data_IF_289068532656
#
_entry.id   IF_289068532656
#
_cell.length_a   1.000
_cell.length_b   1.000
_cell.length_c   1.000
_cell.angle_alpha   90.00
_cell.angle_beta   90.00
_cell.angle_gamma   90.00
#
_symmetry.space_group_name_H-M   'P 1'
#
loop_
_entity.id
_entity.type
_entity.pdbx_description
1 polymer ?
#
# COMPACT_ATOMS: atom_id res chain seq x y z
N UNK A 1 -62.84 14.30 -40.78
CA UNK A 1 -61.62 15.09 -40.77
C UNK A 1 -60.84 14.82 -39.23
N UNK A 2 -59.93 14.02 -40.03
CA UNK A 2 -58.92 13.28 -38.84
C UNK A 2 -58.05 14.47 -38.25
N UNK A 3 -57.55 14.77 -37.46
CA UNK A 3 -57.39 15.38 -36.39
C UNK A 3 -56.07 15.28 -36.32
N UNK A 4 -54.91 16.34 -36.93
CA UNK A 4 -53.70 16.31 -36.71
C UNK A 4 -52.95 15.98 -35.62
N UNK A 5 -52.18 14.97 -35.21
CA UNK A 5 -51.49 14.93 -33.52
C UNK A 5 -50.12 15.81 -34.34
N UNK A 6 -49.98 16.99 -33.23
CA UNK A 6 -48.89 17.61 -33.24
C UNK A 6 -47.79 16.55 -33.01
N UNK A 7 -46.50 16.57 -33.17
CA UNK A 7 -45.58 15.53 -32.39
C UNK A 7 -44.95 16.58 -31.31
N UNK A 8 -44.71 16.06 -30.30
CA UNK A 8 -43.90 16.31 -29.04
C UNK A 8 -42.82 16.17 -29.30
N UNK A 9 -42.29 17.22 -29.26
CA UNK A 9 -40.58 17.44 -29.23
C UNK A 9 -39.69 16.68 -28.82
N UNK A 10 -39.07 15.58 -28.47
CA UNK A 10 -38.15 14.91 -27.64
C UNK A 10 -37.56 15.92 -27.08
N UNK A 11 -37.07 15.40 -25.46
CA UNK A 11 -36.83 16.08 -24.84
C UNK A 11 -34.99 16.39 -25.31
N UNK A 12 -34.30 17.14 -25.08
CA UNK A 12 -33.25 17.57 -25.70
C UNK A 12 -32.38 17.34 -24.81
N UNK A 13 -31.28 16.11 -24.91
CA UNK A 13 -30.24 15.85 -24.15
C UNK A 13 -29.40 17.04 -22.97
N UNK A 14 -30.11 16.91 -21.91
CA UNK A 14 -29.50 17.75 -20.77
C UNK A 14 -27.62 17.81 -20.81
N UNK A 15 -27.38 18.94 -21.19
CA UNK A 15 -25.91 18.80 -21.53
C UNK A 15 -25.33 18.46 -20.13
N UNK A 16 -23.90 17.66 -19.75
CA UNK A 16 -23.29 17.45 -18.20
C UNK A 16 -22.85 19.06 -17.80
N UNK A 17 -23.48 18.85 -16.61
CA UNK A 17 -23.68 20.79 -15.91
C UNK A 17 -22.09 21.18 -15.58
N UNK A 18 -21.95 21.57 -16.54
CA UNK A 18 -20.78 22.84 -16.31
C UNK A 18 -20.07 22.61 -14.79
N UNK A 19 -20.77 23.00 -14.21
CA UNK A 19 -20.53 23.32 -12.50
C UNK A 19 -19.94 22.02 -11.99
N UNK A 20 -20.36 20.95 -12.79
CA UNK A 20 -19.65 19.62 -12.04
C UNK A 20 -18.47 19.65 -12.64
N UNK A 21 -18.17 19.76 -14.19
CA UNK A 21 -16.99 19.50 -14.53
C UNK A 21 -16.16 20.69 -14.12
N UNK A 22 -16.22 21.94 -13.78
CA UNK A 22 -15.39 22.90 -13.25
C UNK A 22 -14.88 22.86 -11.81
N UNK A 23 -15.66 22.06 -10.73
CA UNK A 23 -15.54 21.73 -9.73
C UNK A 23 -14.56 20.53 -9.65
N UNK A 24 -14.90 18.98 -10.91
CA UNK A 24 -14.06 18.06 -10.71
C UNK A 24 -12.36 18.77 -11.06
N UNK A 25 -12.45 19.88 -12.00
CA UNK A 25 -10.98 20.46 -12.74
C UNK A 25 -10.42 20.90 -11.58
N UNK A 26 -10.79 22.17 -11.00
CA UNK A 26 -10.59 23.05 -9.40
C UNK A 26 -10.21 21.46 -8.51
N UNK A 27 -11.02 21.18 -7.86
CA UNK A 27 -10.22 19.70 -7.35
C UNK A 27 -9.01 19.00 -7.72
N UNK A 28 -9.30 18.35 -8.92
CA UNK A 28 -7.51 18.24 -10.18
C UNK A 28 -7.02 19.09 -9.72
N UNK A 29 -6.70 20.39 -10.32
CA UNK A 29 -6.30 21.08 -10.01
C UNK A 29 -5.29 21.70 -8.51
N UNK A 30 -6.26 21.73 -7.37
CA UNK A 30 -5.86 22.06 -6.30
C UNK A 30 -4.64 20.93 -5.53
N UNK A 31 -5.51 19.35 -6.09
CA UNK A 31 -5.38 18.33 -5.66
C UNK A 31 -3.58 18.07 -6.31
N UNK A 32 -3.50 18.83 -7.36
CA UNK A 32 -2.26 18.71 -8.40
C UNK A 32 -0.66 19.49 -7.56
N UNK A 33 -1.96 20.65 -7.00
CA UNK A 33 -0.62 22.13 -6.70
C UNK A 33 -0.67 21.53 -4.81
N UNK A 34 -1.15 20.96 -4.44
CA UNK A 34 -1.12 20.16 -3.57
C UNK A 34 0.10 19.28 -2.85
N UNK A 35 -0.01 17.98 -4.11
CA UNK A 35 0.50 17.56 -4.28
C UNK A 35 2.26 17.94 -4.58
N UNK A 36 2.26 18.99 -5.31
CA UNK A 36 3.54 19.06 -5.90
C UNK A 36 4.40 19.96 -4.91
N UNK A 37 3.17 20.63 -3.90
CA UNK A 37 3.70 21.61 -2.25
C UNK A 37 4.49 20.67 -1.28
N UNK A 38 4.07 19.26 -1.49
CA UNK A 38 4.36 18.14 -0.85
C UNK A 38 5.49 17.67 -0.66
N UNK A 39 5.50 17.46 -2.16
CA UNK A 39 6.29 16.75 -2.90
C UNK A 39 7.30 17.34 -3.71
N UNK A 40 7.41 18.47 -4.01
CA UNK A 40 8.74 19.74 -4.00
C UNK A 40 9.82 19.37 -3.54
N UNK A 41 9.77 19.53 -1.70
CA UNK A 41 10.60 19.87 -1.20
C UNK A 41 11.65 18.55 -1.29
N UNK A 42 10.84 17.38 -0.84
CA UNK A 42 11.52 15.92 -0.45
C UNK A 42 12.03 15.77 -2.14
N UNK A 43 11.99 16.27 -3.61
CA UNK A 43 12.80 16.09 -4.45
C UNK A 43 13.75 16.79 -5.16
N UNK A 44 13.65 18.02 -4.11
CA UNK A 44 14.62 19.12 -4.23
C UNK A 44 15.88 18.41 -3.19
N UNK A 45 15.75 18.28 -1.84
CA UNK A 45 16.33 17.05 -0.85
C UNK A 45 17.00 15.84 -1.66
N UNK A 46 16.56 15.36 -2.47
CA UNK A 46 16.99 14.35 -3.10
C UNK A 46 17.61 14.64 -3.93
N UNK A 47 17.74 15.67 -4.87
CA UNK A 47 18.69 16.37 -6.00
C UNK A 47 19.80 16.99 -5.00
N UNK A 48 19.96 17.55 -3.71
CA UNK A 48 21.21 18.03 -2.92
C UNK A 48 21.64 17.15 -2.31
N UNK A 49 21.15 15.80 -1.73
CA UNK A 49 21.82 14.54 -1.80
C UNK A 49 22.29 13.49 -2.74
N UNK A 50 21.81 13.62 -4.02
CA UNK A 50 22.20 13.22 -5.20
C UNK A 50 23.87 13.00 -5.29
N UNK A 51 24.56 14.35 -5.34
CA UNK A 51 26.01 14.04 -4.71
C UNK A 51 26.70 12.74 -4.39
N UNK A 52 25.89 13.00 -3.12
CA UNK A 52 26.82 11.76 -2.29
C UNK A 52 26.21 10.41 -2.12
N UNK A 53 24.78 10.04 -2.89
CA UNK A 53 24.24 8.94 -3.27
C UNK A 53 25.41 8.37 -4.32
N UNK A 54 25.76 9.46 -5.71
CA UNK A 54 26.14 8.79 -6.21
C UNK A 54 28.22 8.06 -5.97
N UNK A 55 28.39 8.86 -4.84
CA UNK A 55 29.62 8.37 -4.49
C UNK A 55 29.87 7.19 -3.58
N UNK A 56 29.05 6.81 -2.94
CA UNK A 56 28.53 5.20 -2.64
C UNK A 56 29.02 3.76 -3.26
N UNK A 57 29.31 2.86 -3.00
CA UNK A 57 29.92 2.25 -3.88
C UNK A 57 28.68 1.42 -4.80
N UNK A 58 29.03 1.48 -6.30
CA UNK A 58 28.60 1.16 -7.28
C UNK A 58 27.80 -0.23 -6.90
N UNK A 59 28.46 -1.31 -6.43
CA UNK A 59 27.93 -2.69 -6.20
C UNK A 59 26.79 -2.67 -5.67
N UNK A 60 26.78 -1.76 -4.07
CA UNK A 60 26.11 -1.94 -3.26
C UNK A 60 25.06 -1.21 -3.44
N UNK A 61 24.80 0.28 -4.58
CA UNK A 61 23.74 0.33 -5.23
C UNK A 61 22.79 -0.42 -6.13
N UNK A 62 23.72 -1.42 -6.90
CA UNK A 62 23.05 -2.69 -7.71
C UNK A 62 22.32 -3.63 -6.69
N UNK A 63 23.04 -4.02 -5.43
CA UNK A 63 22.16 -4.79 -4.68
C UNK A 63 20.53 -3.93 -3.97
N UNK A 64 20.73 -3.03 -3.44
CA UNK A 64 19.60 -2.39 -3.30
C UNK A 64 18.69 -2.21 -3.69
N UNK A 65 18.92 -1.82 -5.10
CA UNK A 65 18.06 -1.74 -6.23
C UNK A 65 17.64 -3.61 -6.63
N UNK A 66 18.51 -4.21 -6.54
CA UNK A 66 18.11 -6.00 -6.47
C UNK A 66 17.32 -6.28 -5.56
N UNK A 67 17.38 -6.18 -4.53
CA UNK A 67 17.14 -6.42 -3.41
C UNK A 67 15.37 -5.85 -3.16
N UNK A 68 14.91 -4.66 -3.89
CA UNK A 68 13.57 -3.83 -3.85
C UNK A 68 13.01 -4.60 -5.21
N UNK A 69 13.59 -4.77 -6.06
CA UNK A 69 12.87 -5.52 -7.46
C UNK A 69 12.43 -7.25 -6.92
N UNK A 70 13.56 -7.72 -6.17
CA UNK A 70 12.98 -9.13 -5.14
C UNK A 70 11.73 -8.85 -4.32
N UNK A 71 11.88 -7.66 -3.77
CA UNK A 71 10.31 -7.43 -2.73
C UNK A 71 9.72 -7.15 -3.47
N UNK A 72 9.33 -6.81 -4.95
CA UNK A 72 7.96 -5.96 -5.63
C UNK A 72 8.03 -7.73 -6.32
N UNK A 73 8.67 -8.49 -6.40
CA UNK A 73 8.14 -9.87 -7.12
C UNK A 73 7.84 -10.67 -6.07
N UNK A 74 8.35 -10.74 -4.87
CA UNK A 74 7.22 -11.34 -4.00
C UNK A 74 5.91 -10.73 -3.34
N UNK A 75 5.77 -9.38 -3.62
CA UNK A 75 4.76 -8.55 -3.87
C UNK A 75 3.67 -8.88 -4.56
N UNK A 76 4.10 -9.00 -6.32
CA UNK A 76 3.03 -9.98 -7.49
C UNK A 76 2.97 -11.12 -6.85
N UNK A 77 3.79 -12.03 -6.43
CA UNK A 77 2.87 -13.19 -5.72
C UNK A 77 2.35 -13.25 -5.25
N UNK A 78 2.07 -12.43 -3.64
CA UNK A 78 0.95 -12.50 -2.74
C UNK A 78 -0.15 -11.77 -3.59
N UNK A 79 -0.11 -11.26 -4.28
CA UNK A 79 -1.51 -10.47 -5.18
C UNK A 79 -1.70 -11.15 -6.38
N UNK A 80 -1.25 -12.24 -6.93
CA UNK A 80 -1.66 -13.23 -7.90
C UNK A 80 -2.38 -14.46 -7.13
N UNK A 81 -1.75 -14.72 -5.85
CA UNK A 81 -2.57 -15.76 -5.28
C UNK A 81 -3.80 -15.01 -4.64
N UNK A 82 -3.83 -13.84 -4.18
CA UNK A 82 -4.58 -13.56 -3.54
C UNK A 82 -6.04 -13.02 -4.56
N UNK A 83 -5.51 -12.45 -6.22
CA UNK A 83 -6.59 -12.38 -7.25
C UNK A 83 -7.18 -13.93 -7.36
N UNK A 84 -6.47 -15.02 -7.19
CA UNK A 84 -7.01 -16.11 -7.98
C UNK A 84 -6.68 -16.26 -10.09
N UNK A 85 -5.31 -15.37 -9.73
CA UNK A 85 -5.03 -14.51 -11.06
C UNK A 85 -4.23 -15.43 -11.75
N UNK A 86 -4.51 -16.26 -13.61
CA UNK A 86 -3.61 -16.73 -13.89
C UNK A 86 -2.46 -16.30 -14.50
N UNK A 87 -2.83 -15.03 -15.29
CA UNK A 87 -1.52 -14.03 -16.20
C UNK A 87 -1.07 -13.28 -14.93
N UNK A 88 0.41 -13.07 -15.03
CA UNK A 88 0.97 -12.06 -14.66
C UNK A 88 0.90 -10.84 -15.27
N UNK A 89 0.84 -10.46 -16.28
CA UNK A 89 0.45 -9.00 -16.79
C UNK A 89 -0.36 -8.03 -16.22
N UNK A 90 -1.72 -8.38 -16.09
CA UNK A 90 -2.10 -7.66 -15.34
C UNK A 90 -2.23 -7.36 -13.91
N UNK A 91 -2.07 -8.51 -13.24
CA UNK A 91 -1.29 -8.46 -11.76
C UNK A 91 -0.31 -7.01 -11.41
N UNK A 92 0.60 -7.13 -12.51
CA UNK A 92 2.15 -7.00 -12.57
C UNK A 92 1.91 -4.77 -12.75
N UNK A 93 1.52 -4.78 -13.56
CA UNK A 93 0.91 -3.66 -14.22
C UNK A 93 -0.26 -2.84 -13.80
N UNK A 94 -1.15 -3.42 -13.06
CA UNK A 94 -2.09 -3.00 -12.29
C UNK A 94 -1.35 -2.49 -10.71
N UNK A 95 -0.50 -3.43 -9.64
CA UNK A 95 -0.10 -3.10 -8.96
C UNK A 95 0.58 -2.11 -8.53
N UNK A 96 1.95 -2.10 -9.79
CA UNK A 96 2.78 -1.10 -10.19
C UNK A 96 2.00 0.49 -10.49
N UNK A 97 1.29 0.52 -11.32
CA UNK A 97 0.59 1.66 -11.34
C UNK A 97 -0.16 2.40 -9.96
N UNK A 98 -0.85 1.30 -9.45
CA UNK A 98 -1.36 1.58 -8.11
C UNK A 98 -0.52 2.21 -7.05
N UNK A 99 0.75 1.44 -7.36
CA UNK A 99 1.39 1.98 -6.62
C UNK A 99 2.25 3.13 -6.25
N UNK A 100 2.33 3.62 -7.51
CA UNK A 100 3.06 4.67 -8.35
C UNK A 100 1.81 6.00 -7.84
N UNK A 101 1.06 5.62 -8.20
CA UNK A 101 -0.47 6.36 -7.95
C UNK A 101 -0.64 6.45 -6.36
N UNK A 102 -0.53 5.64 -5.37
CA UNK A 102 -0.28 5.77 -3.85
C UNK A 102 0.67 6.65 -3.53
N UNK A 103 1.93 7.27 -4.15
CA UNK A 103 2.80 8.02 -3.56
C UNK A 103 2.61 9.11 -4.29
N UNK A 104 2.00 9.57 -5.42
CA UNK A 104 2.23 11.07 -5.75
C UNK A 104 0.85 11.69 -5.37
N UNK A 105 -0.57 10.52 -5.70
CA UNK A 105 -2.05 11.19 -5.31
C UNK A 105 -2.51 11.52 -3.79
N UNK A 106 -2.88 12.79 -3.87
CA UNK A 106 -3.27 12.67 -2.26
C UNK A 106 -4.62 11.75 -1.80
N UNK A 107 -4.50 11.41 -0.55
CA UNK A 107 -5.37 10.06 -0.69
C UNK A 107 -4.86 8.49 -0.57
N UNK A 108 -3.35 8.34 -0.94
CA UNK A 108 -2.22 7.64 -0.71
C UNK A 108 -2.59 6.23 -1.40
N UNK A 109 -2.72 5.48 -0.42
CA UNK A 109 -3.11 3.69 -0.71
C UNK A 109 -4.94 3.74 -0.95
N UNK A 110 -5.65 4.68 -0.64
CA UNK A 110 -7.02 4.78 -1.28
C UNK A 110 -7.09 4.95 -2.87
N UNK A 111 -6.48 6.23 -3.74
CA UNK A 111 -6.15 6.69 -5.20
C UNK A 111 -5.48 5.21 -5.47
N UNK A 112 -4.83 4.67 -5.11
CA UNK A 112 -3.51 3.88 -5.80
C UNK A 112 -4.70 2.45 -6.17
N UNK A 113 -5.28 1.92 -4.60
CA UNK A 113 -6.24 0.99 -4.97
C UNK A 113 -7.12 1.17 -5.79
N UNK A 114 -7.84 2.16 -5.85
CA UNK A 114 -8.85 2.71 -6.68
C UNK A 114 -8.42 2.34 -8.17
N UNK A 115 -7.37 2.60 -8.40
CA UNK A 115 -6.87 2.96 -10.03
C UNK A 115 -6.29 1.55 -10.19
N UNK A 116 -5.84 0.28 -9.30
CA UNK A 116 -5.41 -0.89 -9.36
C UNK A 116 -6.66 -1.62 -9.71
N UNK A 117 -7.79 -1.16 -8.48
CA UNK A 117 -9.18 -2.31 -9.00
C UNK A 117 -9.75 -2.06 -10.31
N UNK A 118 -9.38 -0.52 -11.01
CA UNK A 118 -10.12 -0.10 -12.35
C UNK A 118 -9.24 -0.76 -13.30
N UNK A 119 -8.17 -0.90 -13.53
CA UNK A 119 -7.80 -1.48 -14.31
C UNK A 119 -7.34 -3.56 -14.51
N UNK A 120 -7.43 -3.56 -12.66
CA UNK A 120 -8.16 -5.56 -13.04
C UNK A 120 -9.01 -5.59 -13.68
N UNK A 121 -10.21 -4.71 -13.09
CA UNK A 121 -11.45 -5.13 -13.75
C UNK A 121 -11.27 -4.79 -15.48
N UNK A 122 -10.69 -3.87 -15.99
CA UNK A 122 -10.48 -3.75 -17.29
C UNK A 122 -9.80 -4.67 -17.82
N UNK A 123 -8.95 -5.26 -17.01
CA UNK A 123 -8.37 -7.06 -17.71
C UNK A 123 -9.14 -7.62 -17.97
N UNK A 124 -10.43 -7.79 -17.09
CA UNK A 124 -11.07 -9.05 -17.46
C UNK A 124 -11.33 -9.53 -16.29
N UNK A 125 -10.97 -8.93 -15.18
CA UNK A 125 -10.77 -9.83 -13.48
C UNK A 125 -12.04 -9.39 -12.98
N UNK A 126 -13.19 -9.77 -12.36
CA UNK A 126 -14.17 -10.06 -11.91
C UNK A 126 -14.47 -8.96 -10.49
N UNK A 127 -15.08 -7.75 -10.89
CA UNK A 127 -15.03 -7.12 -9.83
C UNK A 127 -14.62 -7.24 -8.06
N UNK A 128 -15.61 -8.05 -7.97
CA UNK A 128 -15.85 -8.64 -6.59
C UNK A 128 -14.29 -9.51 -6.33
N UNK A 129 -14.39 -10.07 -7.36
CA UNK A 129 -12.70 -10.74 -6.94
C UNK A 129 -11.61 -9.72 -7.22
N UNK A 130 -11.30 -9.06 -7.89
CA UNK A 130 -10.42 -7.96 -7.80
C UNK A 130 -10.40 -7.24 -6.73
N UNK A 131 -11.56 -6.31 -5.73
CA UNK A 131 -11.42 -5.72 -4.61
C UNK A 131 -11.16 -6.91 -3.53
N UNK A 132 -11.45 -8.36 -3.24
CA UNK A 132 -11.35 -9.03 -2.42
C UNK A 132 -9.95 -9.26 -2.05
N UNK A 133 -8.96 -9.77 -3.95
CA UNK A 133 -8.09 -9.88 -3.96
C UNK A 133 -7.15 -8.33 -3.56
N UNK A 134 -7.45 -7.31 -3.68
CA UNK A 134 -6.68 -6.61 -3.15
C UNK A 134 -6.72 -5.99 -1.88
N UNK A 135 -7.99 -6.36 -1.22
CA UNK A 135 -8.19 -6.13 0.19
C UNK A 135 -7.58 -7.49 1.11
N UNK A 136 -7.77 -8.29 0.64
CA UNK A 136 -6.62 -9.52 1.19
C UNK A 136 -5.36 -9.49 1.35
N UNK A 137 -4.62 -9.38 -0.05
CA UNK A 137 -3.39 -8.84 0.21
C UNK A 137 -2.83 -8.16 0.52
N UNK A 138 -3.56 -7.04 0.65
CA UNK A 138 -3.63 -5.77 1.77
C UNK A 138 -3.27 -5.76 3.38
N UNK A 139 -4.65 -6.84 3.74
CA UNK A 139 -4.33 -7.04 5.10
C UNK A 139 -3.02 -7.99 5.35
N UNK A 140 -2.83 -8.78 4.49
CA UNK A 140 -1.81 -9.85 4.96
C UNK A 140 -0.39 -9.16 4.75
N UNK A 141 -0.08 -8.17 4.10
CA UNK A 141 1.46 -7.54 3.88
C UNK A 141 1.43 -6.51 5.28
N UNK A 142 0.26 -5.98 5.24
CA UNK A 142 0.15 -4.68 6.52
C UNK A 142 0.41 -5.44 8.01
N UNK A 143 -0.53 -6.35 8.33
CA UNK A 143 -0.43 -7.40 9.30
C UNK A 143 1.03 -7.45 9.97
N UNK A 144 1.87 -8.10 8.44
CA UNK A 144 2.57 -8.79 8.83
C UNK A 144 3.64 -7.56 9.51
N UNK A 145 3.66 -6.06 9.17
CA UNK A 145 4.65 -4.90 9.53
C UNK A 145 4.28 -4.47 11.28
N UNK A 146 2.86 -5.08 11.52
CA UNK A 146 3.12 -4.52 12.76
C UNK A 146 3.29 -5.80 13.76
N UNK A 147 3.67 -7.30 13.35
CA UNK A 147 4.48 -8.55 13.51
C UNK A 147 6.18 -8.23 13.97
N UNK A 148 6.35 -7.45 12.76
CA UNK A 148 7.88 -7.67 12.20
C UNK A 148 8.89 -6.97 13.60
N UNK A 149 8.11 -6.09 14.28
CA UNK A 149 9.39 -5.82 15.88
C UNK A 149 9.35 -6.91 16.52
N UNK A 150 8.38 -7.80 16.95
CA UNK A 150 8.56 -9.33 17.88
C UNK A 150 9.60 -9.48 17.56
N UNK A 151 10.32 -9.63 16.19
CA UNK A 151 11.56 -10.37 15.54
C UNK A 151 12.86 -10.11 16.34
N UNK A 152 12.86 -8.99 16.76
CA UNK A 152 13.75 -8.33 17.32
C UNK A 152 13.86 -8.56 19.63
N UNK A 153 13.08 -9.37 19.59
CA UNK A 153 12.38 -9.65 21.14
C UNK A 153 13.61 -10.50 21.73
N UNK A 154 14.63 -12.00 20.66
CA UNK A 154 15.47 -12.63 21.04
C UNK A 154 16.68 -11.40 21.41
N UNK A 155 16.47 -10.65 20.69
CA UNK A 155 18.33 -9.85 21.00
C UNK A 155 17.68 -9.15 22.42
N UNK A 156 17.06 -8.33 22.45
CA UNK A 156 15.85 -7.96 23.96
C UNK A 156 16.25 -8.35 25.21
N UNK A 157 16.00 -9.82 24.77
CA UNK A 157 16.23 -10.67 26.06
C UNK A 157 16.99 -10.67 26.41
N UNK A 158 18.35 -10.91 25.52
CA UNK A 158 19.73 -11.54 25.37
C UNK A 158 20.63 -10.23 26.09
N UNK A 159 19.88 -9.17 26.17
CA UNK A 159 20.34 -7.70 27.10
C UNK A 159 21.22 -7.27 25.66
N UNK A 160 21.12 -7.01 24.44
CA UNK A 160 21.63 -6.38 23.56
C UNK A 160 21.49 -4.98 24.46
N UNK A 161 22.22 -4.29 23.67
CA UNK A 161 22.35 -2.76 24.32
C UNK A 161 21.37 -1.14 23.71
N UNK A 162 20.05 -1.98 23.37
CA UNK A 162 19.15 -1.44 22.36
C UNK A 162 18.31 -0.24 23.51
N UNK A 163 18.20 0.85 22.63
CA UNK A 163 17.48 1.86 23.27
C UNK A 163 16.39 1.17 24.17
N UNK A 164 15.66 1.97 25.24
CA UNK A 164 14.66 1.89 25.71
C UNK A 164 13.71 1.69 24.98
N UNK A 165 13.14 2.78 24.01
CA UNK A 165 12.14 3.54 23.42
C UNK A 165 11.88 1.99 22.23
N UNK A 166 13.13 1.87 21.97
CA UNK A 166 13.42 0.65 20.86
C UNK A 166 12.83 -1.09 20.84
N UNK A 167 13.57 -0.78 22.41
CA UNK A 167 13.11 -1.92 23.18
C UNK A 167 11.60 -1.91 23.76
N UNK A 168 10.66 -1.30 23.70
CA UNK A 168 9.28 -0.88 24.22
C UNK A 168 8.42 -1.20 22.99
N UNK A 169 9.05 -0.50 21.63
CA UNK A 169 8.85 -1.00 20.00
C UNK A 169 8.68 -2.35 19.84
N UNK A 170 9.91 -3.29 20.14
CA UNK A 170 9.51 -4.74 20.39
C UNK A 170 8.50 -5.39 21.17
N UNK A 171 8.22 -4.96 22.13
CA UNK A 171 7.31 -5.61 23.18
C UNK A 171 5.69 -5.12 22.80
N UNK A 172 5.80 -3.98 21.79
CA UNK A 172 4.60 -3.82 21.06
C UNK A 172 4.12 -4.45 20.21
N UNK A 173 5.55 -4.51 19.43
CA UNK A 173 5.26 -5.94 18.49
C UNK A 173 4.72 -6.96 18.95
N UNK A 174 5.32 -7.55 19.41
CA UNK A 174 5.33 -9.14 20.37
C UNK A 174 3.16 -8.81 20.57
N UNK A 175 3.03 -7.67 21.25
CA UNK A 175 1.61 -7.83 21.55
C UNK A 175 0.59 -7.55 20.40
N UNK A 176 1.27 -6.67 19.30
CA UNK A 176 0.51 -6.57 18.33
C UNK A 176 0.80 -8.00 17.13
N UNK A 177 1.59 -8.87 17.09
CA UNK A 177 1.84 -10.24 16.72
C UNK A 177 0.56 -11.09 17.07
N UNK A 178 0.44 -11.44 18.75
CA UNK A 178 -0.36 -12.24 19.46
C UNK A 178 -1.68 -11.16 18.97
N UNK A 179 -1.83 -10.47 19.14
CA UNK A 179 -3.63 -9.54 18.66
C UNK A 179 -3.60 -10.19 17.33
N UNK A 180 -3.08 -9.65 16.21
CA UNK A 180 -3.01 -10.66 14.55
C UNK A 180 -3.31 -11.75 14.79
N UNK A 181 -2.55 -12.38 15.78
CA UNK A 181 -2.98 -14.10 15.37
C UNK A 181 -4.25 -14.78 15.94
N UNK A 182 -4.65 -13.97 17.24
CA UNK A 182 -5.25 -14.48 18.00
C UNK A 182 -7.16 -13.50 17.48
N UNK A 183 -6.77 -12.65 16.37
CA UNK A 183 -7.87 -11.97 15.66
C UNK A 183 -8.15 -12.97 14.43
N UNK A 184 -7.03 -13.29 13.92
CA UNK A 184 -6.92 -13.58 12.52
C UNK A 184 -7.60 -15.23 12.76
N UNK A 185 -7.34 -15.85 13.81
CA UNK A 185 -8.21 -17.26 14.44
C UNK A 185 -9.37 -17.51 14.71
N UNK A 186 -9.68 -16.20 15.65
CA UNK A 186 -10.82 -15.73 15.84
C UNK A 186 -11.74 -15.33 14.37
N UNK A 187 -11.29 -15.06 13.74
CA UNK A 187 -12.01 -14.50 11.95
C UNK A 187 -12.46 -15.41 11.35
N UNK A 188 -11.25 -16.67 11.18
CA UNK A 188 -11.21 -18.21 10.45
C UNK A 188 -12.16 -18.68 11.27
N UNK A 189 -11.95 -19.25 12.54
CA UNK A 189 -12.76 -20.03 13.15
C UNK A 189 -14.30 -19.94 13.64
N UNK A 190 -14.66 -18.33 14.12
CA UNK A 190 -15.86 -17.96 14.39
C UNK A 190 -16.65 -17.34 13.62
N UNK A 191 -17.81 -17.48 13.33
CA UNK A 191 -18.70 -16.18 12.46
C UNK A 191 -18.97 -15.07 13.45
N UNK A 192 -19.23 -15.31 14.65
CA UNK A 192 -19.59 -14.12 15.93
C UNK A 192 -18.94 -12.94 15.27
N UNK A 193 -17.54 -12.98 15.00
CA UNK A 193 -17.35 -11.58 15.18
C UNK A 193 -17.68 -10.52 13.66
N UNK A 194 -17.77 -11.95 12.59
CA UNK A 194 -17.90 -11.48 11.51
C UNK A 194 -19.41 -10.60 11.50
N UNK A 195 -20.17 -11.56 12.03
CA UNK A 195 -21.64 -11.03 11.99
C UNK A 195 -22.17 -10.25 13.00
N UNK A 196 -21.21 -9.80 14.00
CA UNK A 196 -21.58 -8.43 15.10
C UNK A 196 -21.18 -7.86 13.99
N UNK A 197 -19.78 -7.40 13.33
CA UNK A 197 -19.17 -6.36 12.46
C UNK A 197 -20.08 -5.84 11.42
N UNK A 198 -20.96 -6.90 10.22
CA UNK A 198 -21.72 -7.14 9.85
C UNK A 198 -23.19 -6.21 9.63
N UNK A 199 -23.33 -6.84 11.10
CA UNK A 199 -24.73 -6.08 11.73
C UNK A 199 -24.94 -4.53 11.88
N UNK A 200 -23.68 -3.95 13.27
CA UNK A 200 -23.10 -3.01 13.13
C UNK A 200 -22.98 -1.77 12.15
N UNK A 201 -21.98 -2.77 10.79
CA UNK A 201 -22.13 -1.62 9.25
C UNK A 201 -22.81 -1.36 8.69
N UNK A 202 -23.96 -2.54 8.48
CA UNK A 202 -24.77 -2.43 8.04
C UNK A 202 -26.24 -1.55 9.30
N UNK A 203 -25.95 -1.48 10.16
CA UNK A 203 -26.72 -0.54 10.68
C UNK A 203 -26.21 1.24 10.58
N UNK A 204 -24.89 1.33 10.49
CA UNK A 204 -24.80 2.44 10.11
C UNK A 204 -24.79 2.79 8.71
N UNK A 205 -24.53 2.33 7.86
CA UNK A 205 -25.22 2.84 6.76
C UNK A 205 -26.25 2.48 6.24
N UNK A 206 -27.20 2.50 6.72
CA UNK A 206 -28.66 2.84 6.37
C UNK A 206 -29.10 3.58 7.27
N UNK A 207 -28.25 4.05 8.68
CA UNK A 207 -28.30 5.68 9.20
C UNK A 207 -28.26 6.22 8.49
N UNK A 208 -26.84 6.52 7.90
CA UNK A 208 -26.27 7.44 7.10
C UNK A 208 -26.78 7.36 5.31
N UNK A 209 -27.59 6.39 4.96
CA UNK A 209 -27.51 6.38 3.37
C UNK A 209 -29.19 6.24 3.20
N UNK A 210 -30.16 7.12 4.24
CA UNK A 210 -31.50 6.88 4.46
C UNK A 210 -32.17 6.97 3.47
N UNK A 211 -32.02 7.68 2.00
CA UNK A 211 -32.38 7.86 0.63
C UNK A 211 -32.22 6.56 0.23
N UNK A 212 -31.20 5.71 0.32
CA UNK A 212 -30.94 4.56 -0.58
C UNK A 212 -31.66 3.54 0.02
N UNK A 213 -31.81 2.68 -0.82
CA UNK A 213 -32.54 0.95 -0.59
C UNK A 213 -31.65 0.62 0.40
N UNK A 214 -32.49 0.09 2.16
CA UNK A 214 -31.65 -0.51 2.77
C UNK A 214 -30.68 -2.04 2.43
N UNK A 215 -29.30 -2.50 2.97
CA UNK A 215 -28.49 -3.07 2.67
C UNK A 215 -29.12 -3.75 3.53
N UNK A 216 -29.94 -5.13 3.03
CA UNK A 216 -29.99 -6.65 3.71
C UNK A 216 -28.64 -7.77 3.61
N UNK A 217 -28.41 -8.34 4.50
CA UNK A 217 -27.71 -9.62 4.10
C UNK A 217 -26.08 -9.33 4.16
N UNK A 218 -25.96 -8.23 4.52
CA UNK A 218 -23.97 -7.44 4.86
C UNK A 218 -23.72 -8.80 5.85
N UNK A 219 -23.79 -9.03 7.02
CA UNK A 219 -23.08 -10.39 7.37
C UNK A 219 -23.13 -11.52 6.67
N UNK A 220 -24.11 -12.00 6.06
CA UNK A 220 -23.78 -13.15 5.02
C UNK A 220 -23.07 -12.93 4.38
N UNK A 221 -22.69 -11.49 3.56
CA UNK A 221 -22.03 -11.61 2.53
C UNK A 221 -20.54 -11.89 3.11
N UNK A 222 -20.25 -11.11 4.28
CA UNK A 222 -19.33 -10.92 4.66
C UNK A 222 -18.18 -12.63 5.20
N UNK A 223 -19.61 -13.04 5.52
CA UNK A 223 -18.78 -14.41 5.53
C UNK A 223 -18.58 -15.44 4.12
N UNK A 224 -19.63 -15.55 3.55
CA UNK A 224 -19.00 -15.79 2.11
C UNK A 224 -18.11 -15.52 1.66
N UNK A 225 -17.86 -13.86 1.55
CA UNK A 225 -16.58 -13.12 1.17
C UNK A 225 -14.84 -13.97 2.31
N UNK A 226 -15.59 -14.19 3.59
CA UNK A 226 -14.28 -15.13 4.29
C UNK A 226 -13.91 -16.32 3.21
N UNK A 227 -15.20 -16.83 3.20
CA UNK A 227 -15.13 -18.41 2.99
C UNK A 227 -14.39 -18.31 2.01
N UNK A 228 -14.71 -17.78 0.44
CA UNK A 228 -14.23 -17.69 -0.30
C UNK A 228 -12.19 -17.24 -0.40
N UNK A 229 -11.81 -15.87 0.57
CA UNK A 229 -10.56 -15.75 0.94
C UNK A 229 -10.25 -17.07 1.31
N UNK A 230 -10.92 -18.12 2.38
CA UNK A 230 -10.21 -19.12 2.84
C UNK A 230 -9.50 -19.89 1.97
N UNK A 231 -10.83 -20.60 0.60
CA UNK A 231 -10.62 -20.97 0.10
C UNK A 231 -9.37 -20.73 -1.56
N UNK A 232 -8.94 -19.64 -1.61
CA UNK A 232 -8.09 -19.22 -2.18
C UNK A 232 -6.88 -19.58 -1.31
N UNK A 233 -6.94 -19.44 -0.38
CA UNK A 233 -5.47 -19.38 -0.13
C UNK A 233 -5.13 -20.91 0.62
N UNK A 234 -6.46 -21.70 0.37
CA UNK A 234 -6.38 -22.97 1.18
C UNK A 234 -4.78 -23.64 1.33
N UNK A 235 -4.69 -24.03 -0.49
CA UNK A 235 -3.60 -24.75 -0.98
C UNK A 235 -2.31 -23.97 -1.06
N UNK A 236 -2.26 -22.86 -0.43
CA UNK A 236 -0.97 -21.54 -1.12
C UNK A 236 -0.70 -20.62 -0.37
N UNK A 237 -1.44 -21.01 1.40
CA UNK A 237 -1.16 -20.01 1.69
C UNK A 237 0.65 -20.39 2.73
N UNK A 238 1.25 -21.37 2.79
CA UNK A 238 2.64 -21.43 2.99
C UNK A 238 3.23 -20.59 1.99
N UNK A 239 3.12 -20.66 0.58
CA UNK A 239 3.53 -19.66 -0.75
C UNK A 239 3.41 -18.23 -0.28
N UNK A 240 2.16 -17.30 0.16
CA UNK A 240 1.60 -16.63 0.51
C UNK A 240 2.32 -15.66 1.30
N UNK A 241 2.71 -17.09 2.73
CA UNK A 241 3.44 -16.49 3.57
C UNK A 241 4.56 -16.02 3.51
N UNK A 242 5.43 -17.22 2.81
CA UNK A 242 6.32 -17.00 2.36
C UNK A 242 7.28 -15.97 1.82
N UNK A 243 6.13 -15.50 0.69
CA UNK A 243 6.24 -14.80 -0.13
C UNK A 243 6.34 -12.85 0.31
N UNK A 244 5.13 -12.79 1.48
CA UNK A 244 5.34 -11.68 2.17
C UNK A 244 6.39 -11.88 3.71
N UNK A 245 6.89 -12.62 4.11
CA UNK A 245 8.21 -12.44 4.71
C UNK A 245 9.27 -12.24 3.48
N UNK A 246 9.38 -12.66 2.28
CA UNK A 246 10.01 -12.36 1.69
C UNK A 246 10.01 -11.01 1.14
N UNK A 247 9.27 -10.31 0.93
CA UNK A 247 8.88 -8.53 0.20
C UNK A 247 9.37 -8.12 1.71
N UNK A 248 8.87 -8.24 2.89
CA UNK A 248 9.81 -7.53 4.22
C UNK A 248 11.33 -7.95 4.31
N UNK A 249 11.67 -9.06 4.06
CA UNK A 249 13.03 -9.59 4.29
C UNK A 249 13.83 -8.45 3.29
N UNK A 250 13.74 -8.52 1.84
CA UNK A 250 14.05 -7.82 0.62
C UNK A 250 14.20 -6.51 1.21
N UNK A 251 12.78 -6.01 1.78
CA UNK A 251 12.59 -4.45 1.71
C UNK A 251 14.05 -4.28 2.68
N UNK A 252 13.87 -4.84 3.97
CA UNK A 252 14.23 -4.00 5.18
C UNK A 252 16.35 -4.80 4.71
N UNK A 253 16.82 -5.53 4.03
CA UNK A 253 17.89 -5.79 2.95
C UNK A 253 18.58 -4.83 2.43
N UNK A 254 17.45 -4.03 2.13
CA UNK A 254 17.70 -2.95 1.03
C UNK A 254 18.39 -1.80 2.26
N UNK A 255 17.39 -1.82 3.17
CA UNK A 255 17.66 -1.05 3.83
C UNK A 255 19.41 -0.90 4.82
N UNK A 256 19.31 -2.18 4.89
CA UNK A 256 20.29 -2.80 5.65
C UNK A 256 22.00 -2.45 4.54
N UNK A 257 21.45 -2.90 3.50
CA UNK A 257 22.80 -2.53 2.42
C UNK A 257 23.37 -0.99 2.10
N UNK A 258 22.10 -0.30 2.37
CA UNK A 258 22.53 1.61 1.80
C UNK A 258 23.34 2.07 3.20
N UNK A 259 23.01 1.19 4.68
CA UNK A 259 23.81 1.27 6.00
C UNK A 259 25.24 1.08 5.67
N UNK A 260 25.71 -0.42 4.95
CA UNK A 260 26.98 -0.50 4.62
C UNK A 260 27.20 0.30 3.61
N UNK A 261 26.38 0.99 2.59
CA UNK A 261 27.04 1.34 1.76
C UNK A 261 27.54 3.03 2.39
N UNK A 262 26.74 3.74 3.37
CA UNK A 262 27.48 4.83 3.81
C UNK A 262 29.21 4.16 5.11
N UNK A 263 29.14 2.83 5.28
CA UNK A 263 30.23 2.33 5.88
C UNK A 263 29.10 2.35 7.40
N UNK A 264 28.48 2.45 7.90
CA UNK A 264 27.61 1.96 9.27
C UNK A 264 27.27 0.92 9.28
N UNK A 265 27.64 0.35 10.93
CA UNK A 265 27.33 -1.06 11.02
C UNK A 265 26.87 -1.26 12.10
N UNK A 266 25.12 -0.94 12.36
CA UNK A 266 24.63 -1.06 13.79
C UNK A 266 24.13 -2.33 13.66
N UNK A 267 23.53 -2.55 15.30
CA UNK A 267 22.60 -3.91 15.87
C UNK A 267 21.92 -4.15 14.58
N UNK A 268 21.38 -5.07 13.96
CA UNK A 268 20.73 -5.77 13.06
C UNK A 268 19.28 -5.45 13.50
N UNK A 269 18.95 -6.11 14.94
CA UNK A 269 17.83 -5.87 15.54
C UNK A 269 17.60 -4.40 15.91
N UNK A 270 18.41 -3.46 16.16
CA UNK A 270 18.31 -2.08 16.12
C UNK A 270 18.00 -1.34 14.91
N UNK A 271 18.08 -1.64 13.61
CA UNK A 271 18.03 -1.35 12.24
C UNK A 271 16.61 -1.96 12.11
N UNK A 272 16.44 -3.28 12.83
CA UNK A 272 14.52 -3.87 12.52
C UNK A 272 13.74 -3.03 13.09
N UNK A 273 14.20 -2.47 13.89
CA UNK A 273 12.81 -1.81 15.32
C UNK A 273 13.00 -0.47 14.06
N UNK A 274 14.05 0.25 13.99
CA UNK A 274 14.07 1.43 12.98
C UNK A 274 13.36 1.66 11.81
N UNK A 275 13.53 0.29 11.32
CA UNK A 275 12.18 -0.11 10.34
C UNK A 275 10.87 -0.14 10.32
N UNK A 276 10.48 -0.77 11.18
CA UNK A 276 9.54 -1.13 11.20
C UNK A 276 8.64 0.30 11.68
N UNK A 277 9.22 1.21 12.76
CA UNK A 277 8.78 2.37 13.24
C UNK A 277 8.68 3.08 11.97
N UNK A 278 9.72 3.51 10.64
CA UNK A 278 9.47 3.99 9.51
C UNK A 278 8.15 3.31 8.44
N UNK A 279 8.03 1.99 8.66
CA UNK A 279 7.07 1.30 7.64
C UNK A 279 5.59 2.07 8.80
N UNK A 280 5.48 1.81 9.81
CA UNK A 280 4.29 2.29 10.46
C UNK A 280 3.84 3.70 10.25
N UNK A 281 4.94 4.52 10.51
CA UNK A 281 4.79 6.20 9.91
C UNK A 281 4.54 6.25 8.89
N UNK A 282 4.96 5.16 7.74
CA UNK A 282 3.89 5.71 6.36
C UNK A 282 2.79 5.14 6.02
N UNK A 283 2.58 4.25 7.47
CA UNK A 283 0.61 4.62 7.04
C UNK A 283 0.39 5.30 7.57
N UNK A 284 0.71 5.97 7.81
CA UNK A 284 -0.54 7.38 8.24
C UNK A 284 -0.14 8.29 6.78
N UNK A 285 -1.63 9.13 6.65
CA UNK A 285 -1.98 9.23 5.67
C UNK A 285 -1.88 10.90 5.56
N UNK A 286 -0.82 11.73 6.19
CA UNK A 286 -0.65 12.67 6.62
C UNK A 286 0.03 13.49 5.45
N UNK A 287 0.92 13.28 4.87
CA UNK A 287 1.75 13.35 3.14
C UNK A 287 1.65 11.72 2.21
N UNK A 288 1.34 12.62 0.66
CA UNK A 288 1.82 11.83 -0.13
C UNK A 288 3.04 10.22 -0.07
N UNK A 289 2.15 9.19 0.29
CA UNK A 289 3.59 8.41 0.48
C UNK A 289 4.50 8.30 1.68
N UNK A 290 4.07 9.15 2.72
CA UNK A 290 4.64 9.48 3.74
C UNK A 290 5.92 10.20 3.75
N UNK A 291 6.33 11.40 2.87
CA UNK A 291 7.48 12.29 2.27
C UNK A 291 7.51 13.16 3.42
N UNK A 292 9.04 13.15 4.04
CA UNK A 292 9.16 13.60 5.35
C UNK A 292 9.20 13.27 6.58
N UNK A 293 7.91 12.33 6.70
CA UNK A 293 7.82 11.90 8.15
C UNK A 293 8.29 10.55 8.00
N UNK A 294 8.51 9.79 6.93
CA UNK A 294 9.16 8.23 7.23
C UNK A 294 10.73 9.24 6.88
N UNK A 295 11.32 9.48 6.29
CA UNK A 295 12.69 10.15 6.18
C UNK A 295 12.95 11.02 7.35
N UNK A 296 12.70 11.51 8.41
CA UNK A 296 12.77 12.22 9.03
C UNK A 296 12.52 10.65 10.34
N UNK A 297 11.47 10.01 10.49
CA UNK A 297 11.28 8.97 11.51
C UNK A 297 12.29 7.99 11.30
N UNK A 298 12.89 7.63 10.18
CA UNK A 298 14.30 6.62 9.46
C UNK A 298 15.19 7.32 10.37
N UNK A 299 15.38 8.31 9.77
CA UNK A 299 16.91 8.91 10.37
C UNK A 299 16.76 9.13 11.84
N UNK A 300 15.64 9.33 12.86
CA UNK A 300 15.84 9.50 14.31
C UNK A 300 16.03 8.05 14.64
N UNK A 301 15.41 7.38 14.17
CA UNK A 301 15.37 6.06 14.85
C UNK A 301 16.82 5.25 14.07
N UNK A 302 17.18 5.42 13.54
CA UNK A 302 18.40 5.35 12.77
C UNK A 302 19.54 5.41 14.15
N UNK A 303 18.96 6.89 14.38
CA UNK A 303 20.15 7.66 15.29
C UNK A 303 20.19 6.74 16.72
N UNK A 304 18.80 6.67 17.12
CA UNK A 304 18.44 5.88 18.44
C UNK A 304 18.97 4.78 18.55
N UNK A 305 19.58 3.88 16.74
CA UNK A 305 20.23 2.68 16.86
C UNK A 305 21.69 2.82 16.67
N UNK A 306 22.31 3.70 16.76
CA UNK A 306 23.68 4.25 17.19
C UNK A 306 24.47 4.54 15.97
N UNK A 307 23.78 4.96 14.96
CA UNK A 307 24.03 5.06 13.73
C UNK A 307 23.88 6.83 13.36
N UNK A 308 25.52 7.42 13.31
CA UNK A 308 25.47 8.45 13.26
C UNK A 308 24.30 9.50 12.41
N UNK A 309 24.08 11.08 12.64
CA UNK A 309 22.99 11.35 12.17
C UNK A 309 23.03 11.83 10.61
N UNK A 310 24.42 11.86 10.11
CA UNK A 310 24.84 11.80 8.44
C UNK A 310 24.77 10.97 8.19
N UNK A 311 25.13 10.21 8.39
CA UNK A 311 25.15 8.79 7.67
C UNK A 311 23.81 8.19 7.65
N UNK A 312 23.15 8.43 8.99
CA UNK A 312 21.55 7.83 9.19
C UNK A 312 20.71 8.32 8.22
N UNK A 313 20.87 10.00 7.75
CA UNK A 313 20.34 10.69 6.78
C UNK A 313 20.68 10.48 5.43
N UNK A 314 21.85 9.71 4.82
CA UNK A 314 22.52 9.36 3.55
C UNK A 314 21.35 7.75 3.30
N UNK A 315 21.74 7.22 4.46
CA UNK A 315 21.30 5.63 3.89
C UNK A 315 19.58 5.63 4.08
N UNK A 316 19.15 6.65 4.61
CA UNK A 316 17.77 6.94 4.79
C UNK A 316 17.68 7.17 2.94
N UNK A 317 17.99 8.03 2.67
CA UNK A 317 18.17 8.86 1.48
C UNK A 317 18.05 7.88 0.40
N UNK A 318 19.11 7.30 0.32
CA UNK A 318 19.43 5.89 -0.71
C UNK A 318 18.89 5.07 -0.90
N UNK A 319 18.44 4.38 0.71
CA UNK A 319 17.05 3.43 0.72
C UNK A 319 16.03 4.10 -0.13
N UNK A 320 15.53 5.15 0.31
CA UNK A 320 14.61 5.64 -0.20
C UNK A 320 14.08 5.98 -2.03
N UNK A 321 15.83 6.43 -2.38
CA UNK A 321 15.94 6.52 -3.49
C UNK A 321 15.04 4.84 -4.51
N UNK A 322 15.32 3.85 -4.09
CA UNK A 322 15.05 2.49 -4.27
C UNK A 322 13.87 2.33 -4.25
N UNK A 323 13.56 2.48 -2.99
CA UNK A 323 12.28 1.81 -2.29
C UNK A 323 10.82 2.53 -2.79
N UNK A 324 11.15 3.53 -2.86
CA UNK A 324 10.00 4.92 -3.02
C UNK A 324 9.79 5.57 -4.41
N UNK A 325 11.25 6.21 -4.78
CA UNK A 325 11.03 6.99 -5.67
C UNK A 325 11.66 6.06 -7.19
N UNK A 326 12.35 5.22 -7.44
CA UNK A 326 12.19 4.36 -8.56
C UNK A 326 10.85 3.45 -8.78
N UNK A 327 10.16 3.43 -7.98
CA UNK A 327 8.83 2.36 -8.55
C UNK A 327 7.83 3.35 -9.38
N UNK A 328 7.74 4.87 -9.03
CA UNK A 328 7.39 5.61 -9.92
C UNK A 328 7.50 5.68 -10.99
N UNK A 329 8.61 5.83 -11.61
CA UNK A 329 8.45 5.47 -13.47
C UNK A 329 8.61 4.60 -13.62
N UNK A 330 8.21 3.40 -13.33
CA UNK A 330 7.90 2.05 -13.46
C UNK A 330 6.74 1.72 -13.75
N UNK A 331 5.86 2.30 -12.31
CA UNK A 331 4.58 2.16 -12.66
C UNK A 331 4.07 3.19 -13.06
N UNK A 332 4.31 4.41 -13.84
CA UNK A 332 3.93 5.17 -15.09
C UNK A 332 3.73 4.32 -15.97
N UNK A 333 5.10 3.45 -16.45
CA UNK A 333 5.45 2.76 -17.71
C UNK A 333 4.29 1.18 -17.61
N UNK A 334 4.08 1.10 -16.62
CA UNK A 334 3.71 -0.05 -16.43
C UNK A 334 1.54 0.36 -16.65
N UNK A 335 1.39 1.59 -15.85
CA UNK A 335 0.09 2.19 -16.67
C UNK A 335 0.19 2.23 -18.28
N UNK A 336 1.14 2.86 -18.72
CA UNK A 336 0.69 3.00 -19.86
C UNK A 336 0.86 1.74 -21.07
N UNK A 337 1.38 0.43 -20.78
CA UNK A 337 1.37 -0.67 -21.04
C UNK A 337 0.41 -1.18 -21.15
N UNK A 338 -0.18 -1.42 -19.78
CA UNK A 338 -1.90 -1.79 -19.38
C UNK A 338 -2.82 -1.14 -20.28
N UNK A 339 -2.53 0.31 -20.37
CA UNK A 339 -3.57 0.74 -21.14
C UNK A 339 -3.81 0.66 -22.81
N UNK A 340 -2.36 0.37 -23.14
CA UNK A 340 -2.34 -0.03 -24.49
C UNK A 340 -2.57 -1.87 -24.62
N UNK A 341 -2.83 -2.62 -23.72
CA UNK A 341 -2.84 -4.49 -23.93
C UNK A 341 -4.41 -4.32 -23.82
N UNK A 342 -4.93 -3.54 -22.79
CA UNK A 342 -6.64 -3.94 -21.93
C UNK A 342 -7.28 -2.19 -22.54
N UNK A 343 -6.47 -1.43 -23.05
CA UNK A 343 -7.71 -0.36 -23.13
C UNK A 343 -7.53 0.50 -21.61
N UNK A 344 -8.32 1.91 -21.75
CA UNK A 344 -8.39 2.89 -20.51
C UNK A 344 -9.19 2.84 -19.59
N UNK A 345 -8.69 2.39 -18.23
CA UNK A 345 -9.18 2.39 -17.20
C UNK A 345 -9.83 3.45 -16.80
N UNK A 346 -11.89 2.68 -16.40
CA UNK A 346 -12.70 3.77 -16.19
C UNK A 346 -12.89 4.25 -14.92
N UNK A 347 -12.32 5.50 -15.04
CA UNK A 347 -12.64 6.12 -13.39
C UNK A 347 -13.47 6.69 -13.49
N UNK A 348 -15.26 5.62 -12.27
CA UNK A 348 -16.24 6.53 -12.25
C UNK A 348 -17.26 5.72 -13.13
N UNK A 349 -16.78 4.54 -13.17
CA UNK A 349 -18.16 4.05 -13.78
C UNK A 349 -19.13 3.37 -12.14
N UNK A 350 -19.71 4.12 -11.80
CA UNK A 350 -20.69 3.71 -10.43
C UNK A 350 -21.32 2.13 -10.56
N UNK A 351 -21.37 1.80 -9.80
CA UNK A 351 -21.84 0.35 -9.75
C UNK A 351 -23.27 0.34 -9.70
#
# INVERSE_FOLDING_TARGET
MPRATVPVPDPEPRAPGTRRTVVKRIVLLLVAVVSLYLVGPAVLDLFDAWPRVKDLDPLLLQLIVLAQVCAFACLWVVQRIALGAREWLPVVTSQLAGNAASRVLPGGGAAGGALQYSMLVRAGVPGPAAARGITAASLLITGIVFALPALALPAVLAGSPIDRTLARAAWAGAAALVLLVAAGALLLVSDAPLRLAGRALQSVRNRVRRRHEPVTDLPARLLAERDTIRDVFRERWPVALLATVGRWSFDYASLLLALLAVGARPAPSAVLLAFCTAQVLGLIPFTPGGLGFVEAGLTGTLALAGVGGHEALVAALAYRLASFWLPIPFGLGAYVVHRRVFGEPQVGADP
#
